data_IF_303135369588
#
_entry.id   IF_303135369588
#
_cell.length_a   1.000
_cell.length_b   1.000
_cell.length_c   1.000
_cell.angle_alpha   90.00
_cell.angle_beta   90.00
_cell.angle_gamma   90.00
#
_symmetry.space_group_name_H-M   'P 1'
#
loop_
_entity.id
_entity.type
_entity.pdbx_description
1 polymer ?
#
# COMPACT_ATOMS: atom_id res chain seq x y z
N UNK A 1 -11.52 -25.25 4.11
CA UNK A 1 -10.86 -25.74 3.55
C UNK A 1 -10.52 -24.63 2.12
N UNK A 2 -11.07 -23.35 2.17
CA UNK A 2 -10.76 -22.57 1.13
C UNK A 2 -9.28 -21.28 1.58
N UNK A 3 -9.50 -20.98 2.87
CA UNK A 3 -8.65 -20.62 3.44
C UNK A 3 -7.36 -21.21 2.99
N UNK A 4 -7.11 -22.69 3.61
CA UNK A 4 -5.61 -23.16 3.42
C UNK A 4 -5.53 -23.20 1.82
N UNK A 5 -6.12 -23.24 1.17
CA UNK A 5 -5.62 -24.07 -0.20
C UNK A 5 -5.01 -21.94 -1.01
N UNK A 6 -5.48 -20.79 -0.09
CA UNK A 6 -4.74 -19.57 -0.55
C UNK A 6 -4.12 -19.63 0.09
N UNK A 7 -3.29 -19.84 1.13
CA UNK A 7 -2.17 -19.54 2.31
C UNK A 7 -0.98 -20.67 1.24
N UNK A 8 -1.25 -22.02 0.91
CA UNK A 8 -0.31 -22.73 0.10
C UNK A 8 0.01 -22.24 -1.14
N UNK A 9 -0.56 -21.28 -1.95
CA UNK A 9 0.36 -20.56 -3.27
C UNK A 9 0.26 -18.83 -3.12
N UNK A 10 0.87 -18.74 -1.74
CA UNK A 10 1.07 -17.55 -1.79
C UNK A 10 2.44 -16.97 -2.76
N UNK A 11 2.29 -15.80 -3.19
CA UNK A 11 3.22 -15.13 -4.24
C UNK A 11 4.55 -14.57 -3.04
N UNK A 12 5.27 -14.23 -3.71
CA UNK A 12 6.38 -13.56 -2.60
C UNK A 12 5.57 -11.96 -3.12
N UNK A 13 4.67 -11.76 -4.52
CA UNK A 13 4.40 -10.75 -4.65
C UNK A 13 3.05 -9.74 -3.91
N UNK A 14 2.37 -11.36 -3.54
CA UNK A 14 1.01 -11.03 -2.47
C UNK A 14 2.05 -10.74 -1.27
N UNK A 15 3.25 -10.90 -0.87
CA UNK A 15 3.29 -10.56 0.48
C UNK A 15 4.17 -9.69 0.40
N UNK A 16 4.59 -8.92 -0.91
CA UNK A 16 5.30 -7.73 -0.59
C UNK A 16 4.14 -6.21 -1.00
N UNK A 17 2.90 -6.59 -1.41
CA UNK A 17 2.07 -6.37 -1.38
C UNK A 17 1.22 -6.04 -0.09
N UNK A 18 0.95 -6.54 0.64
CA UNK A 18 0.52 -7.10 2.08
C UNK A 18 1.20 -6.41 2.75
N UNK A 19 2.79 -5.92 2.90
CA UNK A 19 3.40 -5.35 3.43
C UNK A 19 3.22 -3.91 2.84
N UNK A 20 3.16 -3.87 2.11
CA UNK A 20 3.51 -2.47 1.33
C UNK A 20 2.42 -1.63 2.02
N UNK A 21 0.85 -1.79 1.92
CA UNK A 21 -0.40 -1.69 1.77
C UNK A 21 -0.60 -1.65 3.38
N UNK A 22 0.02 -2.18 4.20
CA UNK A 22 -0.32 -2.35 5.76
C UNK A 22 0.64 -1.33 6.28
N UNK A 23 2.17 -0.82 5.80
CA UNK A 23 3.23 0.35 6.07
C UNK A 23 1.90 1.38 5.24
N UNK A 24 1.41 1.48 4.29
CA UNK A 24 0.63 2.56 3.72
C UNK A 24 -0.76 2.81 4.27
N UNK A 25 -1.55 1.56 5.10
CA UNK A 25 -2.39 1.55 6.13
C UNK A 25 -2.18 2.43 7.36
N UNK A 26 -0.75 2.16 7.71
CA UNK A 26 -0.44 2.54 8.82
C UNK A 26 0.08 4.00 9.48
N UNK A 27 0.63 4.58 7.96
CA UNK A 27 0.71 6.42 7.92
C UNK A 27 -0.56 6.43 7.59
N UNK A 28 -1.83 5.83 6.96
CA UNK A 28 -2.97 6.72 7.38
C UNK A 28 -3.59 6.71 8.26
N UNK A 29 -3.17 5.63 9.05
CA UNK A 29 -3.90 5.95 10.72
C UNK A 29 -3.44 6.80 11.29
N UNK A 30 -1.80 7.30 11.44
CA UNK A 30 -1.38 7.89 12.06
C UNK A 30 -2.25 9.08 11.42
N UNK A 31 -1.79 9.68 10.38
CA UNK A 31 -2.28 10.84 9.55
C UNK A 31 -3.65 11.20 10.45
N UNK A 32 -4.74 10.20 10.59
CA UNK A 32 -5.99 10.64 10.55
C UNK A 32 -6.18 10.92 12.04
N UNK A 33 -5.73 10.00 12.64
CA UNK A 33 -5.70 9.53 14.77
C UNK A 33 -5.52 10.88 14.87
N UNK A 34 -6.63 10.83 15.85
CA UNK A 34 -7.79 12.58 16.52
C UNK A 34 -8.00 13.75 15.61
N UNK A 35 -7.77 13.03 14.45
CA UNK A 35 -8.75 14.16 13.35
C UNK A 35 -10.07 14.00 13.44
N UNK A 36 -11.10 15.14 12.90
CA UNK A 36 -12.47 14.78 12.96
C UNK A 36 -12.93 13.47 11.99
N UNK A 37 -12.18 13.43 10.59
CA UNK A 37 -11.99 12.29 9.60
C UNK A 37 -11.82 11.19 10.01
N UNK A 38 -11.36 11.11 11.22
CA UNK A 38 -11.39 9.36 11.89
C UNK A 38 -12.44 9.37 12.68
N UNK A 39 -13.41 9.78 13.10
CA UNK A 39 -14.81 9.78 13.47
C UNK A 39 -15.66 9.17 12.11
N UNK A 40 -15.54 10.12 10.98
CA UNK A 40 -16.13 10.15 9.74
C UNK A 40 -15.77 8.51 9.55
N UNK A 41 -14.61 8.25 9.23
CA UNK A 41 -14.27 6.78 8.62
C UNK A 41 -14.57 5.76 9.40
N UNK A 42 -14.84 5.64 11.16
CA UNK A 42 -15.36 4.84 11.45
C UNK A 42 -17.11 4.60 11.83
N UNK A 43 -17.52 5.97 11.51
CA UNK A 43 -19.05 5.63 10.87
C UNK A 43 -19.07 5.38 9.71
N UNK A 44 -18.41 5.49 8.56
CA UNK A 44 -18.46 5.14 7.23
C UNK A 44 -18.32 3.57 7.34
N UNK A 45 -17.36 2.74 8.18
CA UNK A 45 -17.15 1.19 8.58
C UNK A 45 -18.09 0.96 8.63
N UNK A 46 -18.91 1.42 9.80
CA UNK A 46 -19.72 1.31 10.35
C UNK A 46 -21.37 0.70 9.41
N UNK A 47 -21.75 1.53 8.72
CA UNK A 47 -22.75 1.94 7.76
C UNK A 47 -22.28 1.04 7.12
N UNK A 48 -21.30 0.18 6.27
CA UNK A 48 -20.90 -0.05 5.53
C UNK A 48 -20.66 -1.27 5.88
N UNK A 49 -20.89 -2.24 7.00
CA UNK A 49 -21.33 -3.07 7.79
C UNK A 49 -22.70 -3.50 7.75
N UNK A 50 -23.13 -2.52 8.02
CA UNK A 50 -25.13 -2.68 8.26
C UNK A 50 -25.52 -2.06 6.44
N UNK A 51 -24.98 -2.13 5.68
CA UNK A 51 -24.67 -2.20 4.41
C UNK A 51 -25.02 -3.53 3.77
N UNK A 52 -23.75 -4.12 4.15
CA UNK A 52 -23.55 -5.79 4.22
C UNK A 52 -24.34 -6.63 4.35
N UNK A 53 -24.55 -6.39 5.54
CA UNK A 53 -26.07 -6.90 6.11
C UNK A 53 -27.29 -6.91 5.62
N UNK A 54 -27.62 -6.19 5.09
CA UNK A 54 -28.66 -5.67 4.49
C UNK A 54 -28.92 -6.25 3.01
N UNK A 55 -27.50 -6.67 2.16
CA UNK A 55 -27.66 -7.34 1.04
C UNK A 55 -27.48 -8.58 1.44
N UNK A 56 -26.80 -9.14 2.16
CA UNK A 56 -26.84 -10.26 2.16
C UNK A 56 -28.20 -11.06 2.82
N UNK A 57 -29.07 -10.23 3.86
CA UNK A 57 -30.47 -10.64 4.10
C UNK A 57 -31.54 -10.51 3.17
N UNK A 58 -31.05 -10.03 1.75
CA UNK A 58 -31.54 -9.57 0.39
C UNK A 58 -32.91 -8.01 0.99
N UNK A 59 -32.75 -7.62 1.68
CA UNK A 59 -33.60 -6.26 2.37
C UNK A 59 -33.11 -5.13 0.83
N UNK A 60 -34.08 -5.58 -0.11
CA UNK A 60 -33.92 -4.93 -1.19
C UNK A 60 -34.50 -3.11 -1.57
N UNK A 61 -35.44 -2.83 -0.60
CA UNK A 61 -35.28 -1.29 -0.14
C UNK A 61 -34.27 -0.46 0.47
N UNK A 62 -33.81 -1.00 1.58
CA UNK A 62 -32.86 -1.17 2.71
C UNK A 62 -31.50 -0.99 1.90
N UNK A 63 -31.50 -1.60 0.82
CA UNK A 63 -29.83 -1.96 0.44
C UNK A 63 -30.18 -0.68 -1.14
N UNK A 64 -31.10 -0.11 -1.59
CA UNK A 64 -31.04 0.80 -2.85
C UNK A 64 -30.90 2.44 -1.68
N UNK A 65 -31.78 2.14 -0.62
CA UNK A 65 -31.98 3.50 -0.40
C UNK A 65 -30.12 3.64 0.44
N UNK A 66 -29.00 2.83 0.82
CA UNK A 66 -28.06 2.92 0.57
C UNK A 66 -26.59 3.10 -0.01
N UNK A 67 -27.57 2.45 -1.54
CA UNK A 67 -26.87 3.04 -2.22
C UNK A 67 -26.92 4.18 -3.10
N UNK A 68 -28.13 5.26 -2.57
CA UNK A 68 -28.13 6.40 -3.02
C UNK A 68 -27.30 6.69 -1.79
N UNK A 69 -27.32 6.84 -0.70
CA UNK A 69 -27.10 7.27 0.38
C UNK A 69 -25.58 7.35 0.31
N UNK A 70 -24.67 6.07 -0.07
CA UNK A 70 -23.27 5.86 -0.52
C UNK A 70 -22.65 7.19 -1.61
N UNK A 71 -23.29 7.09 -2.46
CA UNK A 71 -23.33 8.44 -3.51
C UNK A 71 -23.29 9.89 -3.08
N UNK A 72 -24.12 10.43 -2.08
CA UNK A 72 -24.50 11.60 -1.49
C UNK A 72 -23.27 11.45 -0.71
N UNK A 73 -22.72 10.69 0.23
CA UNK A 73 -21.40 10.59 0.88
C UNK A 73 -20.34 10.78 0.66
N UNK A 74 -19.97 9.81 -0.15
CA UNK A 74 -19.01 10.13 -1.12
C UNK A 74 -18.78 11.60 -1.66
N UNK A 75 -19.56 12.01 -2.31
CA UNK A 75 -19.72 13.36 -2.54
C UNK A 75 -19.43 15.03 -1.28
N UNK A 76 -20.26 14.18 -0.29
CA UNK A 76 -20.03 14.86 0.73
C UNK A 76 -18.37 14.70 1.75
N UNK A 77 -18.06 13.61 1.86
CA UNK A 77 -16.76 13.26 2.08
C UNK A 77 -15.53 14.00 1.60
N UNK A 78 -15.75 14.20 0.03
CA UNK A 78 -14.96 15.09 -0.57
C UNK A 78 -14.85 16.47 -0.42
N UNK A 79 -16.20 16.97 0.15
CA UNK A 79 -15.98 18.29 0.19
C UNK A 79 -15.38 18.61 2.08
N UNK A 80 -16.30 17.58 2.75
CA UNK A 80 -15.54 17.66 4.27
C UNK A 80 -14.18 17.82 4.03
N UNK A 81 -13.52 16.90 3.39
CA UNK A 81 -11.99 16.57 3.42
C UNK A 81 -11.29 17.14 2.53
N UNK A 82 -11.72 18.48 1.97
CA UNK A 82 -10.88 19.14 1.29
C UNK A 82 -9.65 19.49 1.31
N UNK A 83 -10.14 19.87 2.87
CA UNK A 83 -8.50 21.01 3.75
C UNK A 83 -7.81 19.98 3.86
N UNK A 84 -7.99 18.45 4.49
CA UNK A 84 -7.19 17.49 4.90
C UNK A 84 -6.53 16.93 4.02
N UNK A 85 -6.89 17.00 2.44
CA UNK A 85 -6.33 16.26 1.35
C UNK A 85 -5.30 17.78 1.06
N UNK A 86 -5.56 18.69 0.81
CA UNK A 86 -5.07 20.02 0.78
C UNK A 86 -3.48 19.98 1.71
N UNK A 87 -3.44 19.63 2.76
CA UNK A 87 -2.36 19.97 3.50
C UNK A 87 -1.78 18.40 3.62
N UNK A 88 -2.17 17.21 2.79
CA UNK A 88 -2.13 16.50 2.92
C UNK A 88 -0.67 16.36 2.45
N UNK A 89 -1.31 16.89 1.02
CA UNK A 89 0.07 17.12 -0.34
C UNK A 89 0.42 18.19 -0.09
N UNK A 90 0.35 18.57 0.63
CA UNK A 90 1.75 19.95 1.50
C UNK A 90 2.69 19.31 2.39
N UNK A 91 1.85 18.45 3.14
CA UNK A 91 3.22 17.71 4.04
C UNK A 91 3.92 16.48 3.48
N UNK A 92 3.53 16.06 2.14
CA UNK A 92 4.25 15.46 1.54
C UNK A 92 4.90 16.27 0.40
N UNK A 93 6.00 16.95 1.01
CA UNK A 93 7.00 17.99 0.00
C UNK A 93 8.33 16.42 -0.37
N UNK A 94 8.29 16.12 -1.38
CA UNK A 94 9.13 15.32 -1.66
C UNK A 94 10.76 16.09 -1.52
N UNK A 95 10.71 16.96 -2.05
CA UNK A 95 12.17 17.73 -1.56
C UNK A 95 12.81 17.78 0.13
N UNK A 96 11.70 17.93 0.60
CA UNK A 96 11.96 18.02 2.18
C UNK A 96 12.32 16.42 2.88
N UNK A 97 11.88 15.49 2.42
CA UNK A 97 12.19 13.65 2.52
C UNK A 97 13.47 13.92 1.73
N UNK A 98 14.08 13.85 0.28
CA UNK A 98 15.29 14.44 0.24
C UNK A 98 16.58 15.00 1.04
N UNK A 99 16.10 15.80 2.22
CA UNK A 99 17.47 16.62 2.81
C UNK A 99 17.65 17.51 2.27
N UNK A 100 17.18 18.28 0.96
CA UNK A 100 17.75 19.43 0.67
C UNK A 100 17.49 20.57 1.33
N UNK A 101 16.58 21.18 2.32
CA UNK A 101 16.34 22.12 3.30
C UNK A 101 17.27 22.01 4.09
N UNK A 102 18.24 23.20 3.68
CA UNK A 102 19.02 23.55 4.81
C UNK A 102 18.50 23.94 5.92
N UNK A 103 18.10 23.60 6.95
CA UNK A 103 17.49 24.31 8.45
C UNK A 103 18.01 25.20 8.64
N UNK A 104 17.90 26.35 8.74
CA UNK A 104 18.44 27.31 9.33
C UNK A 104 18.65 27.18 10.99
N UNK A 105 20.15 26.90 10.96
CA UNK A 105 20.75 26.78 12.09
C UNK A 105 19.90 28.02 13.16
N UNK A 106 19.38 27.17 14.24
CA UNK A 106 18.49 28.10 14.97
C UNK A 106 19.62 28.99 15.98
N UNK A 107 20.56 29.00 16.17
CA UNK A 107 21.96 29.59 16.91
C UNK A 107 21.59 31.03 16.91
N UNK A 108 21.49 31.83 15.73
CA UNK A 108 22.05 33.12 15.99
C UNK A 108 20.70 34.19 16.10
N UNK A 109 19.48 33.63 15.61
CA UNK A 109 17.99 34.58 15.96
C UNK A 109 17.40 34.32 17.35
N UNK A 110 17.59 33.24 17.86
CA UNK A 110 17.40 32.47 19.59
C UNK A 110 18.14 33.13 20.58
N UNK A 111 19.37 33.97 20.46
CA UNK A 111 19.99 34.49 21.42
C UNK A 111 19.17 36.07 21.39
N UNK A 112 19.34 36.41 20.16
CA UNK A 112 18.70 37.78 19.66
C UNK A 112 17.30 38.09 20.04
N UNK A 113 16.56 37.10 20.36
CA UNK A 113 15.20 37.13 20.40
C UNK A 113 15.17 36.76 22.24
N UNK A 114 15.93 36.13 23.05
CA UNK A 114 16.12 35.22 24.13
C UNK A 114 16.14 37.50 24.91
N UNK A 115 17.24 37.95 24.46
CA UNK A 115 18.31 39.17 25.00
C UNK A 115 16.27 40.55 24.92
N UNK A 116 15.83 40.25 23.86
CA UNK A 116 14.78 40.77 23.70
C UNK A 116 13.44 40.91 24.73
N UNK A 117 13.18 39.14 24.66
CA UNK A 117 12.44 38.99 26.24
C UNK A 117 12.55 39.18 26.91
N UNK A 118 13.95 39.20 27.58
CA UNK A 118 14.19 39.39 28.98
C UNK A 118 14.24 40.72 28.72
N UNK A 119 14.56 41.82 28.12
CA UNK A 119 14.57 43.25 27.65
C UNK A 119 12.56 43.53 28.33
N UNK A 120 11.73 42.75 27.39
CA UNK A 120 10.48 42.74 27.39
C UNK A 120 10.46 42.91 28.68
N UNK A 121 10.73 41.64 29.69
CA UNK A 121 10.12 41.39 31.03
C UNK A 121 10.55 42.33 32.25
N UNK A 122 11.92 43.23 31.44
CA UNK A 122 12.30 44.42 32.61
C UNK A 122 11.57 45.63 32.54
N UNK A 123 11.32 45.87 31.58
CA UNK A 123 10.13 46.77 30.84
C UNK A 123 8.89 47.05 31.28
N UNK A 124 8.49 45.32 31.87
CA UNK A 124 7.08 44.79 31.88
C UNK A 124 6.04 44.78 30.75
N UNK A 125 6.57 44.66 29.27
CA UNK A 125 6.06 44.80 28.11
C UNK A 125 5.59 43.17 28.01
N UNK A 126 4.54 42.96 27.78
CA UNK A 126 3.71 42.09 27.70
C UNK A 126 4.21 41.67 26.23
N UNK A 127 4.25 40.33 25.93
CA UNK A 127 3.97 39.75 25.06
C UNK A 127 3.78 38.23 24.58
N UNK A 128 3.52 37.63 23.66
CA UNK A 128 2.84 36.42 23.04
C UNK A 128 4.00 36.07 21.89
N UNK A 129 4.93 34.92 21.89
CA UNK A 129 5.71 34.83 20.64
C UNK A 129 5.39 32.71 20.40
N UNK A 130 5.01 32.83 19.46
CA UNK A 130 4.80 30.98 19.14
C UNK A 130 5.83 30.86 18.17
N UNK A 131 6.60 30.06 17.87
CA UNK A 131 8.07 29.39 17.73
C UNK A 131 7.75 28.16 16.93
N UNK A 132 7.29 28.02 15.48
CA UNK A 132 6.75 27.19 14.69
C UNK A 132 7.42 26.12 14.65
N UNK A 133 7.43 24.63 14.77
CA UNK A 133 7.97 23.24 14.64
C UNK A 133 7.27 22.12 13.47
N UNK A 134 6.92 21.52 14.01
CA UNK A 134 6.72 20.25 13.07
C UNK A 134 5.08 20.41 12.04
N UNK A 135 4.31 20.88 13.11
CA UNK A 135 3.12 21.44 12.75
C UNK A 135 2.93 22.49 12.67
N UNK A 136 2.02 22.94 11.59
CA UNK A 136 1.51 24.65 10.97
C UNK A 136 0.35 25.16 12.35
N UNK A 137 0.84 26.27 12.55
CA UNK A 137 0.53 26.84 13.46
C UNK A 137 -0.84 27.86 13.00
N UNK A 138 -1.11 28.01 11.62
CA UNK A 138 -1.99 28.46 10.91
C UNK A 138 -3.45 28.43 11.02
N UNK A 139 -3.63 27.04 11.12
CA UNK A 139 -5.51 26.50 11.45
C UNK A 139 -5.58 26.50 12.97
N UNK A 140 -4.92 26.52 13.59
CA UNK A 140 -5.07 27.08 15.27
C UNK A 140 -5.26 28.65 15.60
N UNK A 141 -4.79 29.17 14.52
CA UNK A 141 -4.17 31.17 15.07
C UNK A 141 -5.76 31.51 13.89
N UNK A 142 -6.07 32.54 14.91
CA UNK A 142 -7.00 33.40 13.94
C UNK A 142 -6.83 34.92 13.67
N UNK A 143 -7.25 35.48 12.91
CA UNK A 143 -6.95 37.44 12.45
C UNK A 143 -5.42 37.01 12.09
N UNK A 144 -4.53 38.02 12.35
CA UNK A 144 -3.37 38.83 12.84
C UNK A 144 -3.06 39.30 11.02
N UNK A 145 -2.22 39.78 10.89
CA UNK A 145 -1.25 40.52 9.54
C UNK A 145 0.14 39.76 9.02
N UNK A 146 0.20 39.72 8.22
CA UNK A 146 1.23 39.11 7.73
C UNK A 146 2.36 40.29 7.85
N UNK A 147 3.67 39.45 8.35
CA UNK A 147 4.91 40.77 8.80
C UNK A 147 5.83 39.65 8.03
N UNK A 148 6.82 39.71 7.23
CA UNK A 148 7.84 39.19 6.87
C UNK A 148 9.04 39.97 7.47
N UNK A 149 9.50 39.02 8.54
CA UNK A 149 10.88 39.74 9.05
C UNK A 149 11.88 38.93 9.71
N UNK A 150 13.04 39.25 10.27
CA UNK A 150 14.14 38.83 11.29
C UNK A 150 13.43 39.23 12.25
N UNK A 151 13.24 38.12 13.56
CA UNK A 151 13.21 38.57 15.03
C UNK A 151 14.55 39.20 15.64
N UNK A 152 14.72 40.07 15.04
CA UNK A 152 15.61 40.71 16.04
C UNK A 152 15.27 41.51 17.33
N UNK A 153 16.10 42.13 18.09
CA UNK A 153 15.69 42.73 19.20
C UNK A 153 14.38 43.93 19.01
N UNK A 154 14.85 44.44 17.51
CA UNK A 154 14.08 45.89 17.25
C UNK A 154 12.62 45.58 16.89
N UNK A 155 12.48 45.25 16.35
CA UNK A 155 11.58 44.62 15.53
C UNK A 155 10.35 43.77 16.50
N UNK A 156 11.03 42.71 17.34
CA UNK A 156 10.04 42.31 18.58
C UNK A 156 9.38 43.62 19.42
N UNK A 157 10.33 44.16 20.04
CA UNK A 157 10.48 45.36 20.93
C UNK A 157 9.48 46.21 20.29
N UNK A 158 9.09 46.61 19.14
CA UNK A 158 8.42 47.45 18.34
C UNK A 158 6.83 46.88 18.08
N UNK A 159 6.93 45.35 17.69
CA UNK A 159 5.38 45.15 17.43
C UNK A 159 4.93 45.53 19.12
N UNK A 160 5.99 44.51 20.02
CA UNK A 160 5.09 44.47 21.89
C UNK A 160 4.48 45.86 22.12
N UNK A 161 4.79 47.07 21.47
CA UNK A 161 5.02 48.36 22.31
C UNK A 161 3.48 48.28 22.74
N UNK A 162 3.42 49.17 23.95
CA UNK A 162 1.18 49.39 24.11
C UNK A 162 0.86 50.12 23.43
N UNK A 163 1.51 51.30 22.16
CA UNK A 163 0.76 52.19 21.34
C UNK A 163 0.70 51.41 20.17
N UNK A 164 1.52 50.22 19.96
CA UNK A 164 1.18 49.93 18.34
C UNK A 164 0.18 48.78 18.12
N UNK A 165 -0.74 48.87 17.18
CA UNK A 165 -1.47 48.45 17.04
C UNK A 165 -1.48 46.67 16.94
N UNK A 166 0.10 46.29 16.58
CA UNK A 166 0.56 44.88 16.29
C UNK A 166 0.78 44.20 17.72
N UNK A 167 0.39 45.11 19.19
CA UNK A 167 1.10 44.08 20.11
C UNK A 167 -0.33 43.22 20.70
N UNK A 168 -1.54 43.94 20.20
CA UNK A 168 -2.58 42.74 21.09
C UNK A 168 -2.49 41.66 19.84
N UNK A 169 -1.94 40.24 20.46
CA UNK A 169 -1.93 38.72 19.92
C UNK A 169 -0.27 38.17 20.25
N UNK A 170 -0.19 37.41 19.67
CA UNK A 170 0.75 36.77 19.24
C UNK A 170 1.65 37.07 17.79
N UNK A 171 2.87 37.17 18.18
CA UNK A 171 3.47 36.91 16.71
C UNK A 171 3.92 35.34 16.59
N UNK A 172 4.26 34.98 15.43
CA UNK A 172 4.30 33.47 14.65
C UNK A 172 5.91 33.40 13.94
N UNK A 173 6.65 33.05 13.93
CA UNK A 173 8.26 32.97 14.26
C UNK A 173 8.17 30.94 13.28
N UNK A 174 8.68 31.14 12.25
CA UNK A 174 8.70 30.29 11.38
C UNK A 174 9.96 30.05 10.60
N UNK A 175 11.16 29.13 10.46
CA UNK A 175 11.93 29.36 9.59
C UNK A 175 13.22 30.13 10.25
N UNK A 176 12.90 30.39 11.45
CA UNK A 176 13.77 31.70 11.75
C UNK A 176 13.19 32.95 11.35
N UNK A 177 11.84 33.34 10.71
CA UNK A 177 11.56 34.73 10.51
C UNK A 177 10.04 34.96 11.29
N UNK A 178 9.91 36.10 11.32
CA UNK A 178 8.55 36.58 11.92
C UNK A 178 7.71 36.45 10.42
N UNK A 179 6.19 35.68 10.45
CA UNK A 179 5.53 35.65 9.41
C UNK A 179 4.09 36.01 9.97
N UNK A 180 4.10 36.53 10.62
CA UNK A 180 2.40 36.70 11.23
C UNK A 180 2.44 37.46 12.47
N UNK A 181 1.83 38.79 12.43
CA UNK A 181 1.77 39.49 14.22
C UNK A 181 0.47 39.80 14.33
N UNK A 182 -0.31 39.98 15.90
CA UNK A 182 -1.63 40.35 16.06
C UNK A 182 -1.99 38.91 15.75
N UNK A 183 -1.84 38.02 15.68
CA UNK A 183 -2.72 36.31 15.50
C UNK A 183 -3.30 36.11 17.41
N UNK A 184 -4.74 35.76 17.12
CA UNK A 184 -5.25 35.10 18.31
C UNK A 184 -5.15 33.44 18.45
N UNK A 185 -5.09 32.89 19.50
CA UNK A 185 -4.84 31.85 20.02
C UNK A 185 -5.94 31.29 20.51
N UNK A 186 -6.28 29.76 20.42
CA UNK A 186 -6.87 29.40 21.44
C UNK A 186 -7.15 29.28 22.77
N UNK A 187 -7.42 29.28 23.78
CA UNK A 187 -7.69 29.51 25.32
C UNK A 187 -7.88 27.97 25.63
N UNK A 188 -6.53 27.76 26.65
CA UNK A 188 -6.99 26.12 27.32
C UNK A 188 -8.25 26.61 28.11
N UNK A 189 -9.31 25.06 28.21
CA UNK A 189 -10.44 25.00 29.44
C UNK A 189 -9.85 24.54 30.54
N UNK A 190 -9.00 24.27 30.80
CA UNK A 190 -8.42 23.71 31.92
C UNK A 190 -9.09 24.74 33.46
N UNK A 191 -9.75 24.35 34.31
CA UNK A 191 -10.07 25.07 35.24
C UNK A 191 -9.22 25.01 36.36
N UNK A 192 -7.83 24.30 36.45
CA UNK A 192 -7.56 24.12 37.57
C UNK A 192 -5.86 24.94 37.32
N UNK A 193 -6.16 26.01 36.26
CA UNK A 193 -4.59 26.75 36.39
C UNK A 193 -4.54 28.05 36.97
N UNK A 194 -3.74 27.90 37.50
CA UNK A 194 -3.45 29.26 38.42
C UNK A 194 -3.79 30.76 38.58
N UNK A 195 -4.57 30.98 39.52
CA UNK A 195 -5.53 32.39 39.21
C UNK A 195 -4.29 33.52 38.74
N UNK A 196 -3.38 33.77 38.87
CA UNK A 196 -2.67 34.46 38.41
C UNK A 196 -2.64 34.57 37.55
N UNK A 197 -3.05 33.80 36.40
CA UNK A 197 -2.49 33.69 34.79
C UNK A 197 -3.56 34.31 34.06
N UNK A 198 -3.52 35.17 33.42
CA UNK A 198 -3.79 36.27 32.72
C UNK A 198 -4.39 35.22 31.31
N UNK A 199 -4.49 35.85 30.20
CA UNK A 199 -5.50 35.53 28.83
C UNK A 199 -3.81 35.15 28.16
N UNK A 200 -2.82 35.81 28.34
CA UNK A 200 -1.63 35.01 27.50
C UNK A 200 -1.32 33.31 27.44
N UNK A 201 -0.88 33.82 28.94
CA UNK A 201 -0.58 32.38 29.62
C UNK A 201 -1.71 31.23 29.45
N UNK A 202 -2.92 31.59 29.24
CA UNK A 202 -3.87 30.77 29.02
C UNK A 202 -3.99 30.11 27.31
N UNK A 203 -3.77 31.29 26.75
CA UNK A 203 -3.33 31.17 25.26
C UNK A 203 -2.40 30.32 24.68
N UNK A 204 -1.57 30.57 25.57
CA UNK A 204 0.12 29.92 25.19
C UNK A 204 -0.07 28.38 25.48
N UNK A 205 -0.89 27.97 26.55
CA UNK A 205 -1.30 26.60 26.94
C UNK A 205 -2.46 26.16 25.85
N UNK A 206 -3.10 26.72 25.81
CA UNK A 206 -4.10 26.14 24.46
C UNK A 206 -4.13 25.74 23.61
N UNK A 207 -2.51 26.61 22.88
CA UNK A 207 -2.21 26.16 22.03
C UNK A 207 -1.02 25.10 21.78
N UNK A 208 -0.50 25.20 23.09
CA UNK A 208 0.60 24.03 23.18
C UNK A 208 -0.36 22.70 23.46
N UNK A 209 -0.91 22.57 24.07
CA UNK A 209 -2.23 21.26 23.54
C UNK A 209 -2.32 20.52 23.02
N UNK A 210 -2.76 21.59 21.72
CA UNK A 210 -3.39 21.20 20.34
C UNK A 210 -1.84 21.00 19.42
N UNK A 211 -0.50 21.13 19.41
CA UNK A 211 0.10 21.13 18.53
C UNK A 211 1.43 21.56 19.31
N UNK A 212 3.08 20.95 18.92
CA UNK A 212 4.22 20.96 19.06
C UNK A 212 4.67 22.07 18.76
N UNK A 213 3.75 23.49 18.61
CA UNK A 213 4.21 24.68 19.25
C UNK A 213 5.30 25.10 20.12
N UNK A 214 6.36 25.72 20.18
CA UNK A 214 6.79 26.67 21.55
C UNK A 214 6.46 27.61 21.68
N UNK A 215 5.73 28.21 22.84
CA UNK A 215 4.96 29.39 23.20
C UNK A 215 6.23 30.35 24.30
N UNK A 216 6.29 31.82 23.94
CA UNK A 216 7.00 32.20 25.01
C UNK A 216 6.35 33.60 25.90
N UNK A 217 6.04 33.56 26.53
CA UNK A 217 5.30 34.36 27.54
C UNK A 217 5.75 35.31 28.20
N UNK A 218 5.49 36.84 27.89
CA UNK A 218 6.29 38.08 29.18
C UNK A 218 5.16 38.46 29.59
N UNK A 219 4.94 38.12 31.38
CA UNK A 219 3.70 39.16 32.06
C UNK A 219 4.08 40.83 31.71
N UNK A 220 2.93 41.43 31.34
CA UNK A 220 2.81 42.45 31.59
C UNK A 220 2.83 43.06 32.91
N UNK A 221 2.43 42.11 33.75
CA UNK A 221 1.70 42.69 35.40
C UNK A 221 3.41 42.58 36.46
N UNK A 222 3.84 41.04 36.15
CA UNK A 222 4.83 40.72 36.55
C UNK A 222 6.36 40.75 36.02
N UNK A 223 6.84 40.94 34.83
CA UNK A 223 7.60 40.98 34.11
C UNK A 223 8.44 39.59 33.85
N UNK A 224 7.56 38.28 34.28
CA UNK A 224 8.04 37.25 34.25
C UNK A 224 8.03 36.42 32.85
N UNK A 225 9.41 35.58 32.17
CA UNK A 225 8.95 35.22 31.22
C UNK A 225 8.54 33.81 31.93
N UNK A 226 7.70 33.19 30.55
CA UNK A 226 7.29 31.64 30.66
C UNK A 226 7.31 31.10 29.38
N UNK A 227 7.91 29.92 29.27
CA UNK A 227 8.12 28.88 28.48
C UNK A 227 7.31 27.88 28.40
N UNK A 228 6.26 27.81 27.27
CA UNK A 228 5.58 26.54 27.71
C UNK A 228 5.43 25.96 25.52
N UNK A 229 5.62 24.62 26.42
CA UNK A 229 5.65 23.45 25.26
C UNK A 229 4.88 22.44 25.73
N UNK A 230 4.07 21.25 24.68
CA UNK A 230 3.33 20.32 25.35
C UNK A 230 2.44 20.36 26.37
N UNK A 231 2.08 21.50 26.90
CA UNK A 231 1.22 21.61 27.64
C UNK A 231 1.66 22.16 29.30
N UNK A 232 3.09 21.93 28.87
CA UNK A 232 4.16 22.17 30.44
C UNK A 232 4.75 23.57 30.04
N UNK A 233 4.72 24.52 31.36
CA UNK A 233 5.19 25.60 31.60
C UNK A 233 6.16 25.62 32.50
N UNK A 234 7.69 26.28 31.87
CA UNK A 234 8.77 26.59 32.25
C UNK A 234 8.92 28.23 32.51
N UNK A 235 9.90 28.22 33.61
CA UNK A 235 10.03 29.63 33.87
C UNK A 235 11.56 29.77 33.95
N UNK A 236 12.03 30.19 32.61
CA UNK A 236 13.45 30.50 32.64
C UNK A 236 13.88 31.80 33.36
N UNK A 237 15.04 31.60 34.09
CA UNK A 237 15.22 33.06 34.73
C UNK A 237 16.19 34.15 34.33
N UNK A 238 16.81 33.59 32.90
CA UNK A 238 17.81 34.33 32.10
C UNK A 238 17.68 34.09 30.81
N UNK A 239 18.13 35.55 29.61
CA UNK A 239 17.96 34.85 28.32
C UNK A 239 18.74 33.84 27.98
N UNK A 240 19.98 33.59 28.56
CA UNK A 240 20.80 32.03 28.37
C UNK A 240 20.41 31.22 28.64
N UNK A 241 19.13 30.92 29.93
CA UNK A 241 18.65 29.68 29.93
C UNK A 241 17.75 29.40 29.08
N UNK A 242 16.47 30.57 28.40
CA UNK A 242 15.83 30.34 27.80
C UNK A 242 16.28 29.97 26.21
N UNK A 243 17.18 30.74 25.79
CA UNK A 243 18.04 30.36 24.66
C UNK A 243 18.25 28.56 24.29
N UNK A 244 18.99 28.37 25.57
CA UNK A 244 19.19 27.22 25.76
C UNK A 244 18.08 25.76 25.74
N UNK A 245 17.07 26.30 26.33
CA UNK A 245 15.81 25.35 25.97
C UNK A 245 15.32 25.37 25.10
N UNK A 246 14.76 26.70 24.22
CA UNK A 246 14.26 26.30 23.04
C UNK A 246 15.67 25.67 22.27
N UNK A 247 16.53 25.78 21.59
CA UNK A 247 18.02 25.50 21.30
C UNK A 247 17.62 23.49 21.59
N UNK A 248 16.99 23.41 22.58
CA UNK A 248 17.31 22.09 23.35
C UNK A 248 16.16 20.97 22.57
N UNK A 249 14.82 21.86 22.44
CA UNK A 249 13.22 21.65 22.01
C UNK A 249 13.59 21.06 20.57
N UNK A 250 14.39 21.87 19.74
CA UNK A 250 14.88 21.81 18.70
C UNK A 250 15.77 20.62 18.18
N UNK A 251 16.58 20.22 18.79
CA UNK A 251 17.77 19.55 18.87
C UNK A 251 16.94 17.86 19.42
N UNK A 252 15.92 18.43 20.21
CA UNK A 252 15.62 16.58 20.59
C UNK A 252 14.66 16.37 19.47
N UNK A 253 13.88 16.97 18.28
CA UNK A 253 13.60 17.07 16.73
C UNK A 253 14.38 16.97 15.82
N UNK A 254 15.87 17.11 16.10
CA UNK A 254 16.89 16.88 15.41
C UNK A 254 17.05 15.59 15.79
N UNK A 255 17.45 14.38 14.46
CA UNK A 255 17.54 12.94 14.11
C UNK A 255 19.13 12.21 15.41
N UNK A 256 18.46 12.18 16.49
CA UNK A 256 20.08 11.48 16.69
C UNK A 256 20.52 10.87 16.22
N UNK A 257 21.79 10.77 16.44
CA UNK A 257 22.94 9.95 15.78
C UNK A 257 22.38 8.54 16.92
N UNK A 258 21.44 7.77 16.67
CA UNK A 258 20.52 6.87 16.99
C UNK A 258 21.57 5.63 15.98
N UNK A 259 21.85 4.57 16.06
CA UNK A 259 22.36 3.57 15.36
C UNK A 259 21.33 2.81 14.39
N UNK A 260 21.50 2.35 12.98
CA UNK A 260 19.90 1.91 13.02
C UNK A 260 19.62 0.99 12.80
N UNK A 261 20.28 -0.28 14.13
CA UNK A 261 19.44 -1.20 15.04
C UNK A 261 18.81 -0.62 16.22
N UNK A 262 18.99 0.68 16.69
CA UNK A 262 18.52 0.98 18.01
C UNK A 262 17.06 1.91 17.60
N UNK A 263 17.34 2.23 16.14
CA UNK A 263 16.02 2.47 15.86
C UNK A 263 15.09 2.19 15.21
N UNK A 264 15.97 1.07 14.48
CA UNK A 264 14.28 -0.75 14.22
C UNK A 264 14.07 -1.07 15.28
N UNK A 265 14.80 -1.28 16.78
CA UNK A 265 14.14 -1.88 17.79
C UNK A 265 12.95 -1.25 18.32
N UNK A 266 13.66 0.13 18.44
CA UNK A 266 12.74 0.94 19.29
C UNK A 266 11.14 1.49 18.09
N UNK A 267 11.01 1.33 16.93
CA UNK A 267 10.32 1.85 16.00
C UNK A 267 9.14 0.37 15.98
N UNK A 268 10.15 -0.86 16.00
CA UNK A 268 9.18 -2.15 15.77
C UNK A 268 7.97 -2.07 17.48
N UNK A 269 8.94 -1.62 18.44
CA UNK A 269 7.84 -1.89 20.07
C UNK A 269 7.39 -0.63 19.73
N UNK A 270 7.06 0.63 19.52
CA UNK A 270 6.80 1.46 19.26
C UNK A 270 5.28 1.73 18.74
N UNK A 271 4.37 1.98 19.53
CA UNK A 271 3.08 1.25 19.20
C UNK A 271 2.53 0.15 18.48
N UNK A 272 3.21 -0.66 18.97
CA UNK A 272 3.40 -2.50 18.05
C UNK A 272 1.91 -2.83 17.57
N UNK A 273 0.81 -2.35 19.05
CA UNK A 273 -0.38 -2.60 18.76
C UNK A 273 -1.39 -2.20 17.72
N UNK A 274 -1.26 -0.49 17.02
CA UNK A 274 -1.42 -0.45 15.69
C UNK A 274 -0.96 -0.71 14.79
N UNK A 275 -0.17 -1.22 14.64
CA UNK A 275 0.84 -1.93 13.65
C UNK A 275 0.02 -3.07 13.24
N UNK A 276 -0.30 -3.81 14.24
CA UNK A 276 -1.12 -5.44 14.60
C UNK A 276 -2.23 -5.26 13.76
N UNK A 277 -2.65 -4.12 14.69
CA UNK A 277 -4.25 -3.77 13.91
C UNK A 277 -4.44 -3.75 12.62
N UNK A 278 -3.31 -2.39 12.22
CA UNK A 278 -3.26 -2.17 10.56
C UNK A 278 -2.90 -3.63 9.70
N UNK A 279 -1.84 -4.13 10.16
CA UNK A 279 -1.92 -5.51 9.25
C UNK A 279 -2.89 -6.25 9.64
N UNK A 280 -3.70 -6.77 10.28
CA UNK A 280 -4.87 -7.48 10.68
C UNK A 280 -6.05 -6.74 9.88
N UNK A 281 -6.44 -5.93 9.73
CA UNK A 281 -7.23 -5.24 8.79
C UNK A 281 -6.38 -5.49 7.19
N UNK A 282 -5.72 -4.89 6.68
CA UNK A 282 -5.09 -4.73 5.55
C UNK A 282 -4.84 -6.36 5.21
N UNK A 283 -4.57 -7.56 6.13
CA UNK A 283 -5.11 -9.07 5.54
C UNK A 283 -6.36 -9.76 5.72
N UNK A 284 -7.00 -8.91 6.48
CA UNK A 284 -8.91 -9.34 6.24
C UNK A 284 -9.00 -8.65 4.69
N UNK A 285 -8.86 -7.64 4.21
CA UNK A 285 -9.07 -7.06 3.41
C UNK A 285 -8.56 -7.90 1.86
N UNK A 286 -7.48 -7.97 2.32
CA UNK A 286 -6.40 -9.11 0.85
C UNK A 286 -7.53 -10.24 1.67
N UNK A 287 -7.79 -10.79 1.77
CA UNK A 287 -8.64 -12.48 2.23
C UNK A 287 -10.00 -12.42 1.75
N UNK A 288 -10.55 -10.66 1.44
CA UNK A 288 -11.87 -10.65 1.17
C UNK A 288 -11.94 -10.59 -0.25
N UNK A 289 -10.82 -9.92 -0.82
CA UNK A 289 -10.69 -9.56 -2.56
C UNK A 289 -9.63 -10.30 -2.52
N UNK A 290 -8.98 -11.52 -2.44
CA UNK A 290 -8.46 -12.66 -3.09
C UNK A 290 -9.34 -13.31 -3.61
N UNK A 291 -10.58 -13.95 -3.13
CA UNK A 291 -11.04 -14.35 -3.88
C UNK A 291 -12.03 -14.45 -5.05
N UNK A 292 -11.78 -12.77 -5.57
CA UNK A 292 -12.55 -12.09 -6.89
C UNK A 292 -11.03 -12.05 -7.64
N UNK A 293 -9.83 -12.50 -7.82
CA UNK A 293 -9.06 -12.37 -8.65
C UNK A 293 -9.50 -13.85 -9.89
N UNK A 294 -9.52 -13.27 -11.11
CA UNK A 294 -9.82 -14.93 -12.71
C UNK A 294 -8.50 -15.01 -12.27
N UNK A 295 -7.83 -15.79 -12.33
CA UNK A 295 -6.67 -16.92 -12.70
C UNK A 295 -6.78 -17.73 -14.12
N UNK A 296 -5.42 -16.65 -15.11
CA UNK A 296 -5.37 -17.45 -16.02
C UNK A 296 -4.14 -18.19 -16.08
N UNK A 297 -3.91 -19.65 -16.32
CA UNK A 297 -2.82 -20.51 -16.38
C UNK A 297 -3.07 -20.99 -17.86
N UNK A 298 -1.59 -21.21 -18.23
CA UNK A 298 -1.00 -21.79 -19.58
C UNK A 298 -0.14 -22.86 -19.33
N UNK A 299 -0.97 -24.30 -19.82
CA UNK A 299 -0.48 -25.54 -19.83
C UNK A 299 -0.42 -26.37 -20.84
N UNK A 300 0.70 -27.14 -20.82
CA UNK A 300 1.02 -27.75 -21.92
C UNK A 300 0.36 -29.26 -22.12
N UNK A 301 -0.71 -29.57 -22.74
CA UNK A 301 -1.63 -30.77 -22.80
C UNK A 301 -0.84 -32.03 -24.35
N UNK A 302 -0.87 -33.20 -23.73
CA UNK A 302 -0.52 -34.27 -25.20
C UNK A 302 -1.74 -34.77 -25.49
N UNK A 303 -1.44 -34.72 -27.14
CA UNK A 303 -2.50 -34.59 -27.95
C UNK A 303 -2.95 -36.55 -28.05
N UNK A 304 -4.17 -36.98 -27.59
CA UNK A 304 -4.66 -38.17 -27.66
C UNK A 304 -5.13 -38.27 -29.23
N UNK A 305 -4.30 -39.29 -30.21
CA UNK A 305 -4.82 -39.94 -31.29
C UNK A 305 -6.25 -40.69 -31.37
N UNK A 306 -7.50 -40.48 -31.73
CA UNK A 306 -8.22 -41.74 -31.90
C UNK A 306 -8.50 -41.68 -33.54
N UNK A 307 -9.12 -42.63 -33.39
CA UNK A 307 -9.03 -43.68 -35.17
C UNK A 307 -7.85 -43.84 -35.93
N UNK A 308 -6.84 -44.12 -35.59
CA UNK A 308 -5.76 -43.92 -36.08
C UNK A 308 -5.38 -45.11 -37.57
N UNK A 309 -6.02 -44.89 -39.06
CA UNK A 309 -5.60 -46.13 -39.49
C UNK A 309 -5.14 -46.97 -39.63
N UNK A 310 -5.17 -48.31 -39.49
CA UNK A 310 -4.50 -49.44 -39.33
C UNK A 310 -3.31 -50.10 -40.09
N UNK A 311 -3.33 -49.02 -41.44
CA UNK A 311 -3.27 -49.34 -42.56
C UNK A 311 -1.64 -47.96 -42.60
N UNK A 312 -1.72 -47.07 -41.43
CA UNK A 312 -0.53 -46.04 -42.14
C UNK A 312 -0.21 -45.92 -40.51
N UNK A 313 1.21 -44.78 -40.81
CA UNK A 313 1.92 -44.93 -40.09
C UNK A 313 2.16 -43.37 -39.54
N UNK A 314 2.16 -43.15 -38.76
CA UNK A 314 2.52 -40.94 -38.58
C UNK A 314 4.39 -41.05 -38.39
N UNK A 315 4.63 -40.14 -39.65
CA UNK A 315 5.90 -39.63 -39.22
C UNK A 315 6.55 -38.61 -38.55
N UNK A 316 5.73 -37.43 -38.64
CA UNK A 316 5.87 -36.48 -37.87
C UNK A 316 4.48 -35.73 -37.91
N UNK A 317 4.01 -35.39 -36.23
CA UNK A 317 4.93 -35.18 -35.36
C UNK A 317 4.75 -36.48 -34.33
N UNK A 318 5.89 -36.99 -33.65
CA UNK A 318 5.62 -38.46 -32.73
C UNK A 318 5.07 -38.01 -31.24
N UNK A 319 4.83 -36.80 -30.70
CA UNK A 319 4.36 -36.38 -29.63
C UNK A 319 3.55 -35.08 -29.87
N UNK A 320 2.11 -34.50 -30.69
CA UNK A 320 1.87 -33.30 -30.67
C UNK A 320 1.49 -32.98 -29.21
N UNK A 321 1.91 -31.80 -28.87
CA UNK A 321 1.56 -30.99 -27.82
C UNK A 321 0.41 -29.84 -28.24
N UNK A 322 -0.06 -29.24 -27.57
CA UNK A 322 -1.15 -28.05 -27.48
C UNK A 322 -0.82 -26.97 -26.13
N UNK A 323 -0.80 -25.83 -26.42
CA UNK A 323 -0.57 -25.28 -25.25
C UNK A 323 -1.89 -23.92 -24.89
N UNK A 324 -2.82 -25.23 -23.96
CA UNK A 324 -3.78 -24.63 -23.54
C UNK A 324 -3.88 -23.23 -22.99
N UNK A 325 -4.80 -21.64 -22.90
CA UNK A 325 -4.48 -20.73 -22.25
C UNK A 325 -5.87 -20.87 -21.52
N UNK A 326 -6.15 -20.97 -20.18
CA UNK A 326 -7.80 -21.31 -19.48
C UNK A 326 -7.90 -20.26 -18.40
N UNK A 327 -9.21 -19.62 -18.27
CA UNK A 327 -9.47 -18.67 -17.13
C UNK A 327 -10.32 -19.35 -16.63
N UNK A 328 -10.58 -18.77 -15.26
CA UNK A 328 -11.21 -19.32 -14.08
C UNK A 328 -11.00 -19.27 -12.86
N UNK A 329 -11.64 -19.28 -11.77
CA UNK A 329 -11.52 -19.03 -10.32
C UNK A 329 -10.04 -19.42 -9.86
N UNK A 330 -9.58 -18.83 -9.03
CA UNK A 330 -8.12 -19.23 -8.73
C UNK A 330 -8.00 -21.22 -8.21
N UNK A 331 -9.39 -21.30 -7.30
CA UNK A 331 -9.27 -22.74 -7.08
C UNK A 331 -9.61 -23.96 -7.96
N UNK A 332 -9.99 -23.58 -9.09
CA UNK A 332 -10.59 -24.39 -9.93
C UNK A 332 -9.51 -24.68 -10.95
N UNK A 333 -8.41 -23.06 -11.56
CA UNK A 333 -7.38 -23.42 -12.70
C UNK A 333 -6.40 -23.52 -11.53
N UNK A 334 -6.28 -23.59 -10.73
CA UNK A 334 -4.52 -24.27 -10.18
C UNK A 334 -4.79 -25.79 -10.18
N UNK A 335 -5.76 -26.44 -10.03
CA UNK A 335 -5.72 -28.10 -10.24
C UNK A 335 -6.01 -28.12 -11.82
N UNK A 336 -5.59 -27.63 -12.58
CA UNK A 336 -5.48 -27.86 -14.20
C UNK A 336 -4.18 -28.38 -13.92
N UNK A 337 -3.55 -29.55 -14.67
CA UNK A 337 -2.56 -29.85 -14.80
C UNK A 337 -2.85 -31.28 -15.98
N UNK A 338 -1.93 -31.42 -16.72
CA UNK A 338 -1.29 -32.58 -18.07
C UNK A 338 -2.21 -33.52 -17.88
N UNK A 339 -2.39 -34.18 -16.22
CA UNK A 339 -2.80 -35.48 -16.07
C UNK A 339 -4.42 -35.29 -16.17
N UNK A 340 -4.99 -34.18 -16.32
CA UNK A 340 -6.39 -33.92 -15.59
C UNK A 340 -7.19 -33.59 -17.29
N UNK A 341 -6.55 -32.98 -17.94
CA UNK A 341 -7.17 -32.37 -19.09
C UNK A 341 -6.59 -33.06 -20.29
N UNK A 342 -7.76 -33.81 -21.16
CA UNK A 342 -7.93 -34.53 -22.26
C UNK A 342 -7.66 -34.07 -23.55
N UNK A 343 -6.85 -33.94 -24.23
CA UNK A 343 -7.54 -33.21 -25.72
C UNK A 343 -7.32 -34.14 -26.60
N UNK A 344 -8.32 -34.87 -27.61
CA UNK A 344 -8.56 -36.12 -28.03
C UNK A 344 -8.50 -35.45 -29.57
N UNK A 345 -8.08 -35.71 -30.38
CA UNK A 345 -8.17 -35.55 -31.69
C UNK A 345 -8.28 -37.05 -32.74
N UNK A 346 -9.70 -36.38 -33.04
CA UNK A 346 -9.91 -37.77 -34.42
C UNK A 346 -9.37 -37.67 -35.82
N UNK A 347 -8.78 -38.70 -36.27
CA UNK A 347 -7.57 -39.05 -37.48
C UNK A 347 -8.78 -39.65 -38.28
N UNK A 348 -10.23 -39.89 -38.22
CA UNK A 348 -10.74 -40.74 -39.21
C UNK A 348 -11.09 -40.16 -40.52
N UNK A 349 -10.68 -39.10 -40.79
CA UNK A 349 -10.23 -38.42 -41.96
C UNK A 349 -8.94 -38.36 -42.72
N UNK A 350 -7.79 -39.53 -42.11
CA UNK A 350 -6.59 -39.43 -42.11
C UNK A 350 -6.85 -40.18 -43.74
N UNK A 351 -5.90 -39.49 -44.98
CA UNK A 351 -5.68 -40.03 -46.27
C UNK A 351 -4.32 -39.90 -46.18
N UNK A 352 -3.52 -40.76 -47.42
CA UNK A 352 -1.88 -40.55 -47.83
C UNK A 352 -1.71 -39.35 -48.02
N UNK A 353 0.20 -38.64 -47.35
CA UNK A 353 0.04 -37.37 -47.33
C UNK A 353 0.32 -36.39 -46.46
N UNK A 354 0.38 -35.32 -46.71
CA UNK A 354 0.59 -34.18 -45.53
C UNK A 354 -1.48 -33.81 -45.57
N UNK A 355 -1.97 -33.59 -44.16
CA UNK A 355 -2.96 -33.21 -44.17
C UNK A 355 -3.23 -32.24 -42.90
N UNK A 356 -3.81 -31.40 -42.53
CA UNK A 356 -3.63 -30.44 -41.26
C UNK A 356 -5.19 -30.32 -41.08
N UNK A 357 -5.02 -30.82 -39.61
CA UNK A 357 -5.90 -30.95 -38.91
C UNK A 357 -6.48 -29.41 -37.56
N UNK A 358 -7.30 -29.09 -37.68
CA UNK A 358 -7.80 -27.93 -36.65
C UNK A 358 -8.39 -28.28 -34.91
N UNK A 359 -8.11 -27.59 -34.51
CA UNK A 359 -8.27 -28.24 -32.68
C UNK A 359 -9.42 -27.48 -32.65
N UNK A 360 -10.24 -27.67 -32.12
CA UNK A 360 -11.16 -26.90 -31.69
C UNK A 360 -12.02 -27.10 -29.89
N UNK A 361 -11.94 -26.20 -29.33
CA UNK A 361 -12.33 -26.40 -28.25
C UNK A 361 -13.25 -27.51 -27.15
N UNK A 362 -14.48 -28.04 -28.28
CA UNK A 362 -15.26 -29.12 -28.10
C UNK A 362 -14.54 -30.24 -28.25
N UNK A 363 -13.47 -30.19 -28.38
CA UNK A 363 -12.09 -31.59 -28.23
C UNK A 363 -11.64 -31.71 -27.42
N UNK A 364 -11.70 -30.76 -26.65
CA UNK A 364 -11.23 -30.93 -24.89
C UNK A 364 -11.87 -31.26 -23.55
N UNK A 365 -11.62 -31.98 -22.83
CA UNK A 365 -12.21 -32.18 -21.85
C UNK A 365 -11.68 -31.69 -20.49
N UNK A 366 -12.53 -30.95 -19.93
CA UNK A 366 -12.14 -30.22 -18.70
C UNK A 366 -12.34 -31.02 -17.59
N UNK A 367 -11.95 -31.15 -16.06
CA UNK A 367 -12.76 -31.65 -15.05
C UNK A 367 -13.78 -30.58 -14.23
N UNK A 368 -14.28 -29.25 -15.10
CA UNK A 368 -14.66 -28.53 -14.17
C UNK A 368 -15.39 -27.57 -15.41
N UNK A 369 -16.48 -27.44 -14.87
CA UNK A 369 -17.46 -26.72 -15.40
C UNK A 369 -17.36 -24.93 -15.55
N UNK A 370 -16.44 -24.24 -14.16
CA UNK A 370 -16.25 -23.39 -14.02
C UNK A 370 -15.15 -22.50 -15.05
N UNK A 371 -14.71 -23.38 -16.10
CA UNK A 371 -13.01 -22.90 -16.58
C UNK A 371 -13.50 -22.45 -18.39
N UNK A 372 -12.79 -21.98 -18.38
CA UNK A 372 -13.41 -21.28 -20.14
C UNK A 372 -12.08 -21.46 -20.54
N UNK A 373 -11.81 -21.87 -22.14
CA UNK A 373 -10.83 -21.72 -22.98
C UNK A 373 -10.17 -20.56 -23.25
N UNK A 374 -9.08 -19.93 -23.43
CA UNK A 374 -9.31 -18.71 -23.76
C UNK A 374 -8.38 -18.52 -25.09
N UNK A 375 -7.11 -19.32 -25.60
CA UNK A 375 -6.77 -19.95 -26.41
C UNK A 375 -6.14 -21.80 -26.81
N UNK A 376 -5.82 -21.70 -27.95
CA UNK A 376 -5.61 -23.45 -28.12
C UNK A 376 -4.39 -22.85 -29.03
N UNK A 377 -2.93 -23.02 -28.64
CA UNK A 377 -1.32 -22.83 -29.50
C UNK A 377 -0.74 -24.15 -29.80
N UNK A 378 -0.59 -24.65 -31.14
CA UNK A 378 -1.40 -24.12 -32.15
C UNK A 378 -2.51 -24.64 -32.21
N UNK A 379 -3.51 -24.26 -33.43
CA UNK A 379 -4.91 -24.22 -33.82
C UNK A 379 -5.19 -25.14 -34.97
N UNK A 380 -3.74 -25.54 -35.43
CA UNK A 380 -3.83 -26.29 -36.65
C UNK A 380 -2.27 -27.28 -36.18
N UNK A 381 -2.26 -28.20 -36.73
CA UNK A 381 -1.01 -29.14 -36.76
C UNK A 381 -1.16 -30.26 -38.06
N UNK A 382 -0.25 -30.18 -38.50
CA UNK A 382 0.44 -31.16 -39.71
C UNK A 382 0.78 -32.19 -39.30
N UNK A 383 -0.01 -33.88 -39.92
CA UNK A 383 0.02 -34.56 -40.25
C UNK A 383 0.84 -35.32 -41.05
N UNK A 384 2.10 -36.01 -41.27
CA UNK A 384 2.78 -36.54 -42.61
C UNK A 384 2.18 -37.94 -42.37
N UNK A 385 1.45 -38.48 -43.03
CA UNK A 385 1.19 -40.23 -42.81
C UNK A 385 2.18 -40.63 -44.32
N UNK A 386 2.55 -42.02 -43.74
CA UNK A 386 2.89 -43.29 -44.67
C UNK A 386 2.03 -43.98 -44.73
N UNK A 387 1.61 -45.26 -45.78
CA UNK A 387 1.51 -46.66 -45.40
C UNK A 387 2.26 -47.57 -45.29
N UNK A 388 1.65 -48.13 -44.09
CA UNK A 388 3.03 -49.06 -43.33
C UNK A 388 3.34 -50.10 -43.99
N UNK A 389 4.32 -50.44 -44.27
CA UNK A 389 4.87 -51.73 -45.24
C UNK A 389 4.01 -53.02 -44.92
N UNK A 390 3.53 -53.82 -45.72
CA UNK A 390 2.99 -54.95 -45.56
C UNK A 390 3.85 -56.35 -45.03
N UNK A 391 4.31 -57.24 -43.94
CA UNK A 391 5.16 -57.94 -43.64
C UNK A 391 5.10 -58.54 -44.41
N UNK A 392 6.22 -58.86 -45.84
CA UNK A 392 6.43 -59.79 -46.68
C UNK A 392 6.62 -61.12 -45.48
N UNK A 393 5.96 -62.49 -46.52
CA UNK A 393 5.59 -63.58 -46.10
C UNK A 393 6.79 -63.92 -47.11
N UNK A 394 7.64 -64.28 -46.53
CA UNK A 394 8.75 -65.24 -46.71
C UNK A 394 8.22 -67.02 -47.88
N UNK A 395 7.80 -66.47 -48.72
CA UNK A 395 7.57 -67.81 -49.38
C UNK A 395 8.51 -68.86 -49.49
N UNK A 396 8.62 -70.20 -49.07
CA UNK A 396 9.63 -70.64 -49.02
C UNK A 396 9.80 -71.46 -50.28
N UNK A 397 11.17 -71.67 -50.64
CA UNK A 397 11.64 -71.94 -52.33
C UNK A 397 11.41 -73.27 -51.97
N UNK A 398 10.92 -73.57 -54.03
CA UNK A 398 10.62 -75.46 -54.06
C UNK A 398 11.91 -75.24 -53.90
N UNK A 399 12.52 -76.60 -53.64
CA UNK A 399 13.68 -77.43 -53.86
C UNK A 399 13.47 -78.57 -55.11
N UNK A 400 14.58 -77.67 -56.34
CA UNK A 400 14.38 -78.12 -57.62
C UNK A 400 15.77 -79.45 -57.63
N UNK A 401 15.45 -80.81 -58.48
CA UNK A 401 16.16 -81.79 -58.14
C UNK A 401 17.68 -81.92 -58.70
N UNK A 402 18.17 -83.04 -58.57
CA UNK A 402 19.43 -83.18 -59.02
C UNK A 402 19.15 -84.79 -59.84
N UNK A 403 19.85 -84.66 -61.29
CA UNK A 403 19.58 -85.69 -62.16
C UNK A 403 20.90 -86.85 -61.91
N UNK A 404 20.71 -87.88 -62.00
CA UNK A 404 21.45 -89.05 -62.66
C UNK A 404 22.94 -89.82 -62.16
N UNK A 405 22.85 -90.68 -61.72
CA UNK A 405 23.81 -91.92 -61.54
C UNK A 405 23.63 -93.25 -61.82
N UNK A 406 23.64 -94.09 -62.42
CA UNK A 406 23.53 -94.99 -63.54
C UNK A 406 23.22 -96.26 -62.15
N UNK A 407 22.87 -97.60 -62.97
CA UNK A 407 22.61 -98.58 -61.95
C UNK A 407 23.71 -99.86 -62.13
N UNK A 408 23.27 -100.86 -60.45
CA UNK A 408 23.94 -102.18 -60.51
C UNK A 408 23.14 -102.85 -60.01
N UNK A 409 22.49 -103.82 -61.02
CA UNK A 409 22.05 -105.69 -60.21
C UNK A 409 22.32 -105.80 -59.31
N UNK A 410 21.17 -107.17 -58.88
CA UNK A 410 21.30 -107.59 -57.66
C UNK A 410 21.66 -109.43 -57.66
N UNK A 411 21.46 -109.54 -55.79
CA UNK A 411 21.94 -110.69 -55.53
C UNK A 411 22.19 -110.91 -53.80
N UNK A 412 21.52 -111.28 -52.99
CA UNK A 412 20.58 -112.97 -52.68
C UNK A 412 20.24 -112.85 -51.49
N UNK A 413 18.95 -113.55 -51.56
CA UNK A 413 18.27 -114.62 -50.98
C UNK A 413 18.49 -114.35 -49.28
N UNK A 414 17.21 -114.91 -48.69
CA UNK A 414 16.82 -115.31 -47.36
C UNK A 414 17.25 -116.62 -47.64
N UNK A 415 18.68 -116.91 -46.67
CA UNK A 415 18.41 -117.85 -45.15
C UNK A 415 20.21 -118.19 -44.50
#
# INVERSE_FOLDING_TARGET
MHLVAIMSNLRLQDVLDILFLTFVAYHLYQWFRGTKAFKALVGLLVLGIIFTIARTWGLFLTTWVFQILWQVLVLLLIILFQSEIRQALERVNPLQALGLRKRRTPGKWVNELSDAVFQMARERIGALIIIEREDRVEELITGGQELEGTPNAELVLSIFQKHSPLHDGAIVIRDGRVTHVACYLPLSSDGGLPSEWGTRHRAALGLSERCDALVIVVSEERGEVSLVVEGKVEHPAAAEELSRRVLETFRMLAPSKLTIREKIQSGILNQWRVKAGAFVLVMVFWLLLAGQQDFEVAFSVPLQLKNVPQKMEILDPHDPRIMLRVRGLRKDASTLSDKNVRAVLDLSAASFGRRTFTITANQILLPSEGVRIMSIEPHEIRFKFRVKPSPITRNKGIKAAPPGSAPGSPRDLLR
#
